data_IF_573921094599
#
_entry.id   IF_573921094599
#
_cell.length_a   1.000
_cell.length_b   1.000
_cell.length_c   1.000
_cell.angle_alpha   90.00
_cell.angle_beta   90.00
_cell.angle_gamma   90.00
#
_symmetry.space_group_name_H-M   'P 1'
#
loop_
_entity.id
_entity.type
_entity.pdbx_description
1 polymer ?
#
# COMPACT_ATOMS: atom_id res chain seq x y z
N UNK A 1 -30.68 -19.28 -43.66
CA UNK A 1 -29.64 -18.43 -43.04
C UNK A 1 -29.51 -19.22 -41.35
N UNK A 2 -28.49 -19.96 -41.01
CA UNK A 2 -28.71 -20.71 -39.62
C UNK A 2 -27.82 -19.39 -38.77
N UNK A 3 -29.53 -19.36 -37.97
CA UNK A 3 -28.94 -18.08 -36.66
C UNK A 3 -28.13 -19.35 -35.58
N UNK A 4 -27.87 -20.54 -35.56
CA UNK A 4 -27.30 -21.06 -34.72
C UNK A 4 -25.74 -21.19 -34.82
N UNK A 5 -25.06 -20.53 -36.04
CA UNK A 5 -23.78 -20.24 -36.13
C UNK A 5 -22.61 -18.72 -35.55
N UNK A 6 -23.64 -18.64 -34.53
CA UNK A 6 -22.99 -17.15 -33.68
C UNK A 6 -22.51 -17.44 -32.32
N UNK A 7 -22.48 -19.00 -32.10
CA UNK A 7 -22.03 -19.10 -30.70
C UNK A 7 -20.62 -19.80 -30.59
N UNK A 8 -19.55 -19.35 -30.23
CA UNK A 8 -18.29 -19.27 -29.76
C UNK A 8 -17.25 -18.83 -31.05
N UNK A 9 -17.35 -17.62 -30.99
CA UNK A 9 -15.69 -16.84 -31.10
C UNK A 9 -15.14 -17.00 -29.28
N UNK A 10 -14.35 -17.67 -28.90
CA UNK A 10 -13.68 -17.67 -27.90
C UNK A 10 -12.98 -16.23 -28.07
N UNK A 11 -13.70 -15.26 -27.18
CA UNK A 11 -13.64 -14.15 -26.74
C UNK A 11 -11.85 -14.25 -26.18
N UNK A 12 -10.83 -13.25 -26.97
CA UNK A 12 -9.60 -13.74 -26.62
C UNK A 12 -9.27 -13.33 -25.02
N UNK A 13 -10.12 -12.91 -24.60
CA UNK A 13 -10.56 -12.65 -22.84
C UNK A 13 -10.40 -13.33 -22.10
N UNK A 14 -11.31 -14.61 -22.46
CA UNK A 14 -11.75 -15.47 -21.99
C UNK A 14 -10.79 -16.40 -21.69
N UNK A 15 -9.85 -16.62 -22.48
CA UNK A 15 -8.82 -17.82 -22.09
C UNK A 15 -7.59 -17.05 -21.72
N UNK A 16 -7.38 -15.58 -21.66
CA UNK A 16 -6.37 -14.85 -21.09
C UNK A 16 -5.92 -15.36 -19.60
N UNK A 17 -4.59 -15.02 -19.39
CA UNK A 17 -3.60 -15.51 -18.05
C UNK A 17 -4.21 -13.97 -17.23
N UNK A 18 -4.61 -12.91 -17.79
CA UNK A 18 -4.98 -11.79 -17.45
C UNK A 18 -6.20 -11.78 -16.61
N UNK A 19 -7.35 -12.70 -17.00
CA UNK A 19 -8.72 -12.14 -16.71
C UNK A 19 -8.83 -13.21 -14.76
N UNK A 20 -7.47 -14.19 -14.31
CA UNK A 20 -8.34 -14.53 -13.05
C UNK A 20 -7.52 -12.91 -12.58
N UNK A 21 -6.22 -12.74 -12.60
CA UNK A 21 -5.71 -11.53 -12.29
C UNK A 21 -7.03 -10.47 -11.90
N UNK A 22 -7.57 -9.88 -12.97
CA UNK A 22 -8.82 -8.90 -12.99
C UNK A 22 -9.59 -8.86 -12.08
N UNK A 23 -10.12 -10.69 -12.21
CA UNK A 23 -11.87 -10.83 -11.27
C UNK A 23 -10.98 -10.99 -10.05
N UNK A 24 -9.47 -11.41 -9.66
CA UNK A 24 -9.05 -11.02 -8.44
C UNK A 24 -8.99 -9.59 -7.77
N UNK A 25 -8.38 -8.72 -8.51
CA UNK A 25 -8.33 -7.36 -8.18
C UNK A 25 -9.52 -6.48 -8.52
N UNK A 26 -10.88 -7.11 -9.15
CA UNK A 26 -11.83 -6.88 -8.74
C UNK A 26 -12.36 -6.43 -7.46
N UNK A 27 -12.15 -8.32 -6.60
CA UNK A 27 -13.26 -9.05 -5.60
C UNK A 27 -12.02 -7.43 -4.56
N UNK A 28 -10.49 -7.43 -4.65
CA UNK A 28 -10.03 -6.60 -3.81
C UNK A 28 -10.54 -5.32 -3.53
N UNK A 29 -10.84 -4.94 -4.74
CA UNK A 29 -11.35 -3.08 -4.95
C UNK A 29 -12.75 -3.08 -4.11
N UNK A 30 -13.45 -3.97 -3.88
CA UNK A 30 -14.81 -3.90 -3.03
C UNK A 30 -14.81 -3.64 -1.69
N UNK A 31 -13.12 -3.92 -1.14
CA UNK A 31 -13.26 -2.79 0.33
C UNK A 31 -12.18 -1.47 0.17
N UNK A 32 -12.55 -0.98 -1.17
CA UNK A 32 -11.92 0.46 -1.21
C UNK A 32 -12.19 1.05 -0.38
N UNK A 33 -11.64 2.06 0.27
CA UNK A 33 -12.55 3.32 1.01
C UNK A 33 -13.68 4.08 0.05
N UNK A 34 -14.80 4.19 0.08
CA UNK A 34 -15.78 5.37 -0.44
C UNK A 34 -15.62 6.59 0.15
N UNK A 35 -15.80 7.37 -0.93
CA UNK A 35 -15.20 8.66 -1.05
C UNK A 35 -17.01 9.05 -0.85
N UNK A 36 -16.53 9.89 0.34
CA UNK A 36 -18.46 10.70 0.91
C UNK A 36 -18.22 11.95 -0.18
N UNK A 37 -19.59 12.10 -0.89
CA UNK A 37 -19.89 13.16 -1.19
C UNK A 37 -20.04 14.46 -0.35
N UNK A 38 -20.49 14.08 0.79
CA UNK A 38 -20.27 15.55 1.72
C UNK A 38 -19.69 15.35 3.29
N UNK A 39 -18.96 16.18 3.77
CA UNK A 39 -18.03 16.32 4.57
C UNK A 39 -18.97 16.69 6.06
N UNK A 40 -18.97 15.96 7.23
CA UNK A 40 -19.72 16.93 8.25
C UNK A 40 -18.90 17.69 8.78
N UNK A 41 -19.67 18.50 9.54
CA UNK A 41 -18.73 19.63 9.87
C UNK A 41 -17.57 19.24 11.51
N UNK A 42 -17.47 18.31 12.06
CA UNK A 42 -16.53 17.84 12.95
C UNK A 42 -16.15 16.48 12.64
N UNK A 43 -15.44 15.79 13.19
CA UNK A 43 -14.85 14.89 13.24
C UNK A 43 -13.76 14.38 14.60
N UNK A 44 -13.73 13.30 14.81
CA UNK A 44 -13.14 12.69 16.38
C UNK A 44 -11.03 13.21 16.05
N UNK A 45 -11.23 12.81 14.77
CA UNK A 45 -9.39 12.37 13.98
C UNK A 45 -9.44 12.64 12.51
N UNK A 46 -9.20 14.18 11.98
CA UNK A 46 -8.63 14.27 10.68
C UNK A 46 -7.22 13.47 10.58
N UNK A 47 -6.96 12.27 9.51
CA UNK A 47 -5.48 11.95 9.11
C UNK A 47 -5.40 12.90 7.40
N UNK A 48 -4.62 13.25 7.41
CA UNK A 48 -4.06 14.10 6.51
C UNK A 48 -2.67 13.17 5.60
N UNK A 49 -2.92 12.54 4.70
CA UNK A 49 -2.21 11.63 3.71
C UNK A 49 -2.86 9.91 3.90
N UNK A 50 -3.49 9.77 3.30
CA UNK A 50 -3.77 7.80 3.02
C UNK A 50 -2.80 7.20 2.43
N UNK A 51 -1.24 7.71 2.99
CA UNK A 51 -0.28 6.23 3.22
C UNK A 51 -0.52 5.72 3.78
N UNK A 52 1.07 4.94 3.77
CA UNK A 52 1.03 3.67 4.23
C UNK A 52 1.00 3.91 5.61
N UNK A 53 0.90 4.64 6.66
CA UNK A 53 1.17 4.99 8.10
C UNK A 53 -0.13 5.35 8.11
N UNK A 54 -0.64 6.66 7.34
CA UNK A 54 -2.27 7.11 7.53
C UNK A 54 -3.37 6.07 7.48
N UNK A 55 -3.20 5.89 6.44
CA UNK A 55 -4.43 4.58 6.14
C UNK A 55 -4.22 3.29 7.42
N UNK A 56 -3.28 2.95 7.92
CA UNK A 56 -2.88 2.40 9.35
C UNK A 56 -3.64 3.00 10.16
N UNK A 57 -3.49 4.03 10.58
CA UNK A 57 -3.83 4.93 11.80
C UNK A 57 -5.49 4.95 11.78
N UNK A 58 -6.18 5.53 10.72
CA UNK A 58 -7.43 5.79 9.95
C UNK A 58 -8.35 4.61 10.57
N UNK A 59 -7.48 3.27 9.88
CA UNK A 59 -7.95 2.11 9.62
C UNK A 59 -8.70 1.58 10.95
N UNK A 60 -7.14 2.08 12.34
CA UNK A 60 -7.34 1.67 13.83
C UNK A 60 -8.21 2.25 14.50
N UNK A 61 -8.15 3.94 14.14
CA UNK A 61 -9.10 4.71 15.11
C UNK A 61 -10.59 4.66 14.51
N UNK A 62 -11.23 4.17 13.40
CA UNK A 62 -12.15 3.51 12.72
C UNK A 62 -12.45 2.45 13.56
N UNK A 63 -12.30 1.57 14.22
CA UNK A 63 -11.98 0.01 14.76
C UNK A 63 -13.48 0.42 15.80
N UNK A 64 -12.90 1.68 16.63
CA UNK A 64 -14.36 2.00 17.80
C UNK A 64 -15.05 2.84 17.11
N UNK A 65 -16.67 2.01 17.37
CA UNK A 65 -18.13 2.51 16.65
C UNK A 65 -18.21 3.28 17.03
N UNK A 66 -17.63 4.33 18.10
CA UNK A 66 -18.00 5.39 18.47
C UNK A 66 -17.05 6.82 18.48
N UNK A 67 -16.11 6.38 17.10
CA UNK A 67 -15.23 7.45 17.13
C UNK A 67 -15.55 7.46 15.70
N UNK A 68 -15.30 8.85 14.93
CA UNK A 68 -15.23 9.37 13.53
C UNK A 68 -14.12 10.16 13.08
N UNK A 69 -13.77 9.27 11.83
CA UNK A 69 -12.37 9.88 11.28
C UNK A 69 -12.48 10.28 9.74
N UNK A 70 -12.23 11.11 9.41
CA UNK A 70 -11.81 11.91 8.18
C UNK A 70 -10.96 11.74 7.45
N UNK A 71 -10.48 10.75 6.56
CA UNK A 71 -9.11 10.60 6.01
C UNK A 71 -9.21 11.64 4.41
N UNK A 72 -7.91 12.62 4.57
CA UNK A 72 -7.64 13.40 3.08
C UNK A 72 -6.79 12.85 2.62
N UNK A 73 -7.00 12.84 1.64
CA UNK A 73 -6.06 12.22 0.19
C UNK A 73 -5.48 13.06 -0.69
N UNK A 74 -4.26 13.29 -1.55
CA UNK A 74 -4.18 14.28 -2.95
C UNK A 74 -4.66 13.57 -4.01
N UNK A 75 -3.89 12.28 -3.83
CA UNK A 75 -4.43 11.11 -5.04
C UNK A 75 -5.74 10.53 -5.55
N UNK A 76 -5.37 9.51 -6.18
CA UNK A 76 -6.53 8.94 -6.02
C UNK A 76 -6.64 7.47 -6.14
N UNK A 77 -7.53 6.67 -6.46
CA UNK A 77 -7.76 5.34 -5.91
C UNK A 77 -6.55 4.50 -6.90
N UNK A 78 -5.99 3.92 -6.88
CA UNK A 78 -5.32 2.84 -7.92
C UNK A 78 -5.68 1.89 -8.61
N UNK A 79 -5.19 2.41 -9.65
CA UNK A 79 -5.82 1.17 -10.96
C UNK A 79 -5.85 0.17 -10.44
N UNK A 80 -7.01 -1.09 -11.16
CA UNK A 80 -6.34 -2.78 -11.07
C UNK A 80 -5.44 -3.22 -11.51
N UNK A 81 -4.53 -2.31 -12.49
CA UNK A 81 -2.96 -2.87 -12.70
C UNK A 81 -2.41 -2.66 -11.58
N UNK A 82 -2.49 -2.20 -10.20
CA UNK A 82 -1.84 -1.89 -9.38
C UNK A 82 -1.62 -3.23 -8.86
N UNK A 83 -2.46 -4.46 -8.81
CA UNK A 83 -2.32 -5.17 -7.93
C UNK A 83 -0.99 -6.39 -8.49
N UNK A 84 -0.90 -5.84 -9.90
CA UNK A 84 0.27 -6.37 -10.68
C UNK A 84 1.53 -6.60 -10.07
N UNK A 85 2.45 -7.21 -9.13
CA UNK A 85 3.37 -6.63 -8.65
C UNK A 85 4.48 -6.27 -9.68
N UNK A 86 4.94 -7.33 -10.75
CA UNK A 86 5.67 -6.99 -11.94
C UNK A 86 5.76 -5.83 -12.74
N UNK A 87 4.32 -5.07 -12.89
CA UNK A 87 4.72 -3.97 -13.49
C UNK A 87 4.51 -2.36 -12.55
N UNK A 88 5.03 -2.74 -11.29
CA UNK A 88 4.78 -1.45 -10.06
C UNK A 88 5.66 -0.57 -10.60
N UNK A 89 6.68 -0.87 -11.47
CA UNK A 89 7.54 0.66 -12.04
C UNK A 89 7.15 0.93 -12.86
N UNK A 90 6.16 0.78 -13.72
CA UNK A 90 5.58 1.36 -14.99
C UNK A 90 5.00 2.83 -14.39
N UNK A 91 4.18 2.37 -13.04
CA UNK A 91 3.31 3.58 -12.80
C UNK A 91 4.30 4.93 -11.88
N UNK A 92 5.68 4.80 -12.19
CA UNK A 92 6.33 6.03 -12.06
C UNK A 92 6.25 7.03 -13.05
N UNK A 93 5.98 8.35 -12.65
CA UNK A 93 5.68 9.87 -13.66
C UNK A 93 4.15 9.78 -13.95
N UNK A 94 3.62 8.27 -13.63
CA UNK A 94 2.39 8.79 -13.81
C UNK A 94 1.50 9.58 -12.93
N UNK A 95 -0.26 9.72 -13.14
CA UNK A 95 -0.69 10.72 -11.67
C UNK A 95 -0.58 9.85 -10.62
N UNK A 96 -0.06 8.40 -10.35
CA UNK A 96 -0.19 8.13 -9.06
C UNK A 96 1.33 8.41 -8.43
N UNK A 97 2.44 9.08 -9.17
CA UNK A 97 3.48 9.76 -8.37
C UNK A 97 3.79 10.90 -8.86
N UNK A 98 3.95 10.83 -6.94
CA UNK A 98 4.73 12.82 -6.92
C UNK A 98 5.42 13.22 -7.87
N UNK A 99 6.25 12.55 -8.24
CA UNK A 99 7.88 12.75 -9.00
C UNK A 99 8.60 14.05 -8.65
N UNK A 100 8.68 13.59 -7.20
CA UNK A 100 9.60 14.67 -6.81
C UNK A 100 11.05 14.72 -7.55
N UNK A 101 11.69 15.79 -7.72
CA UNK A 101 12.93 16.17 -7.74
C UNK A 101 13.79 16.39 -6.68
N UNK A 102 15.25 16.18 -6.03
CA UNK A 102 15.85 16.67 -5.39
C UNK A 102 16.42 17.64 -5.58
N UNK A 103 17.65 18.61 -4.77
CA UNK A 103 18.08 19.84 -4.84
C UNK A 103 19.38 18.90 -5.72
N UNK A 104 19.77 20.03 -6.83
CA UNK A 104 21.02 20.15 -7.61
C UNK A 104 22.56 19.09 -6.41
N UNK A 105 22.72 18.21 -6.19
CA UNK A 105 23.29 16.92 -5.54
C UNK A 105 24.50 17.54 -6.08
N UNK A 106 25.79 17.91 -4.72
CA UNK A 106 27.13 17.92 -5.51
C UNK A 106 28.44 17.40 -4.97
N UNK A 107 27.74 16.05 -5.06
CA UNK A 107 28.70 14.92 -4.92
C UNK A 107 28.44 13.78 -6.22
N UNK A 108 27.27 14.01 -6.72
CA UNK A 108 26.36 12.99 -7.68
C UNK A 108 26.08 13.38 -8.23
N UNK A 109 25.34 12.63 -9.36
CA UNK A 109 24.33 13.23 -10.52
C UNK A 109 24.69 14.15 -11.45
N UNK A 110 26.15 13.68 -11.50
CA UNK A 110 26.67 14.80 -12.86
C UNK A 110 25.97 14.26 -14.04
N UNK A 111 25.34 13.09 -14.36
CA UNK A 111 25.18 12.57 -15.76
C UNK A 111 23.63 12.56 -15.93
N UNK A 112 23.29 13.52 -14.96
CA UNK A 112 21.34 13.76 -14.56
C UNK A 112 21.53 15.41 -15.37
N UNK A 113 20.40 15.46 -15.65
CA UNK A 113 19.77 16.76 -16.18
C UNK A 113 19.71 17.48 -14.32
N UNK A 114 20.91 19.21 -14.30
CA UNK A 114 20.24 19.93 -13.18
C UNK A 114 21.06 18.83 -12.30
N UNK A 115 21.71 17.63 -12.40
CA UNK A 115 21.98 16.67 -11.03
C UNK A 115 20.95 16.73 -10.14
N UNK A 116 19.54 16.57 -10.84
CA UNK A 116 18.86 16.26 -9.56
C UNK A 116 17.87 14.57 -9.80
N UNK A 117 18.08 13.88 -8.92
CA UNK A 117 17.68 12.84 -8.67
C UNK A 117 16.05 12.69 -8.49
N UNK A 118 15.37 12.38 -9.71
CA UNK A 118 14.57 11.52 -9.04
C UNK A 118 13.82 10.60 -8.27
N UNK A 119 12.79 11.27 -7.13
CA UNK A 119 11.88 10.43 -6.02
C UNK A 119 11.01 10.09 -6.10
N UNK A 120 10.30 8.42 -6.38
CA UNK A 120 9.21 8.80 -6.58
C UNK A 120 8.28 8.72 -5.17
N UNK A 121 7.26 9.46 -4.76
CA UNK A 121 6.11 8.97 -4.17
C UNK A 121 5.00 8.83 -4.41
N UNK A 122 4.26 7.85 -3.76
CA UNK A 122 2.84 8.02 -3.97
C UNK A 122 1.77 8.80 -3.83
N UNK A 123 1.06 8.76 -4.54
CA UNK A 123 -0.19 10.18 -4.28
C UNK A 123 -1.71 9.02 -4.99
N UNK A 124 -1.98 8.77 -3.64
CA UNK A 124 -3.25 8.35 -3.90
C UNK A 124 -3.46 7.28 -2.38
N UNK A 125 -4.44 6.61 -2.54
CA UNK A 125 -4.79 6.22 -1.27
C UNK A 125 -4.06 4.38 -1.31
N UNK A 126 -3.22 4.20 -0.29
CA UNK A 126 -2.06 3.86 0.04
C UNK A 126 -0.64 4.11 -0.37
N UNK A 127 -0.53 5.68 -0.55
CA UNK A 127 0.72 6.60 -1.00
C UNK A 127 1.64 5.73 -1.44
N UNK A 128 3.16 5.56 -0.99
CA UNK A 128 4.09 5.01 -1.73
C UNK A 128 4.14 3.35 -1.63
N UNK A 129 3.17 2.80 -0.74
CA UNK A 129 2.84 1.32 -1.00
C UNK A 129 2.49 0.70 -2.34
N UNK A 130 1.70 1.63 -3.43
CA UNK A 130 1.42 1.62 -4.64
C UNK A 130 2.19 1.55 -5.71
N UNK A 131 3.29 2.27 -4.91
CA UNK A 131 4.77 2.29 -6.43
C UNK A 131 6.40 1.62 -5.53
N UNK A 132 5.82 0.98 -4.69
CA UNK A 132 7.12 -0.02 -3.53
C UNK A 132 7.10 -1.04 -4.62
N UNK A 133 8.21 -1.78 -4.37
CA UNK A 133 8.91 -2.84 -5.07
C UNK A 133 8.27 -4.19 -4.23
N UNK A 134 7.14 -4.37 -2.91
CA UNK A 134 6.43 -5.34 -2.31
C UNK A 134 7.82 -5.78 -1.37
N UNK A 135 8.81 -5.42 -0.58
CA UNK A 135 9.94 -6.27 -0.05
C UNK A 135 9.42 -5.22 1.08
N UNK A 136 9.43 -6.57 2.22
CA UNK A 136 9.30 -6.46 3.51
C UNK A 136 10.30 -6.86 4.03
N UNK A 137 10.59 -5.94 5.05
CA UNK A 137 12.32 -6.01 5.92
C UNK A 137 11.83 -5.38 7.29
N UNK A 138 11.82 -6.34 8.17
CA UNK A 138 11.80 -5.68 9.15
C UNK A 138 13.09 -5.14 10.28
N UNK A 139 13.75 -4.41 9.80
CA UNK A 139 15.43 -3.67 10.02
C UNK A 139 15.98 -4.57 10.70
N UNK A 140 17.06 -3.90 11.37
CA UNK A 140 18.22 -4.75 12.20
C UNK A 140 17.86 -4.16 13.73
N UNK A 141 17.79 -4.96 14.22
CA UNK A 141 17.45 -4.71 15.79
C UNK A 141 18.30 -3.44 16.96
N UNK A 142 19.82 -3.64 16.34
CA UNK A 142 20.27 -2.61 17.06
C UNK A 142 19.56 -1.03 16.26
N UNK A 143 19.72 -0.79 15.24
CA UNK A 143 18.71 0.16 14.58
C UNK A 143 17.50 0.99 15.67
N UNK A 144 16.70 -0.06 15.96
CA UNK A 144 15.09 0.62 17.06
C UNK A 144 16.22 0.42 18.56
N UNK A 145 16.90 -0.06 18.80
CA UNK A 145 17.67 0.02 20.33
C UNK A 145 18.06 1.89 19.77
N UNK A 146 18.92 1.85 19.02
CA UNK A 146 19.90 2.91 19.00
C UNK A 146 18.61 4.46 18.70
N UNK A 147 17.70 3.61 18.48
CA UNK A 147 16.58 4.96 18.54
C UNK A 147 15.85 5.10 19.69
N UNK A 148 15.81 4.17 20.48
CA UNK A 148 15.04 4.21 22.14
C UNK A 148 16.66 4.80 22.54
N UNK A 149 17.34 4.28 22.56
CA UNK A 149 18.89 5.13 23.14
C UNK A 149 19.28 6.25 22.81
N UNK A 150 18.54 6.84 21.46
CA UNK A 150 18.68 8.49 21.06
C UNK A 150 17.27 9.59 21.88
N UNK A 151 16.67 8.87 22.17
CA UNK A 151 15.43 9.51 22.97
C UNK A 151 13.70 9.12 22.34
N UNK A 152 14.15 8.08 21.71
CA UNK A 152 12.96 7.55 20.94
C UNK A 152 12.29 6.53 22.03
N UNK A 153 11.72 7.17 23.14
CA UNK A 153 11.87 6.28 24.14
C UNK A 153 10.25 5.09 23.65
N UNK A 154 9.91 3.76 23.91
CA UNK A 154 9.56 3.11 23.94
C UNK A 154 9.39 2.32 21.99
N UNK A 155 10.68 2.70 21.68
CA UNK A 155 10.79 2.05 20.14
C UNK A 155 12.12 1.36 20.08
N UNK A 156 12.41 0.68 21.17
CA UNK A 156 13.65 -0.34 21.00
C UNK A 156 12.96 -1.76 19.95
N UNK A 157 13.97 -2.55 19.80
CA UNK A 157 13.71 -3.83 19.39
C UNK A 157 12.34 -4.52 19.87
N UNK A 158 12.48 -4.47 21.08
CA UNK A 158 11.63 -5.58 21.83
C UNK A 158 10.16 -4.89 22.03
N UNK A 159 10.44 -3.79 22.00
CA UNK A 159 8.69 -2.90 21.78
C UNK A 159 8.33 -3.12 20.95
N UNK A 160 9.15 -2.78 19.80
CA UNK A 160 8.32 -2.56 18.52
C UNK A 160 8.19 -4.04 17.73
N UNK A 161 8.85 -5.12 17.79
CA UNK A 161 8.53 -6.39 17.85
C UNK A 161 6.91 -6.89 18.02
N UNK A 162 6.12 -6.88 18.74
CA UNK A 162 4.32 -6.96 18.87
C UNK A 162 3.98 -6.45 17.73
N UNK A 163 4.39 -4.71 17.06
CA UNK A 163 3.82 -4.80 16.32
C UNK A 163 4.17 -5.12 14.82
N UNK A 164 4.95 -5.57 14.42
CA UNK A 164 5.94 -6.19 13.45
C UNK A 164 5.16 -8.00 12.87
N UNK A 165 4.96 -8.41 14.10
CA UNK A 165 4.25 -9.44 14.39
C UNK A 165 2.60 -9.15 13.74
N UNK A 166 2.06 -8.34 14.60
CA UNK A 166 0.69 -7.25 14.42
C UNK A 166 0.57 -7.14 12.72
N UNK A 167 1.05 -6.46 11.91
CA UNK A 167 1.34 -6.19 10.67
C UNK A 167 1.62 -7.10 10.03
N UNK A 168 1.79 -8.46 9.89
CA UNK A 168 1.87 -9.55 8.76
C UNK A 168 1.17 -10.39 8.85
N UNK A 169 1.02 -10.77 7.82
CA UNK A 169 -0.29 -11.98 7.65
C UNK A 169 0.31 -13.07 6.50
N UNK A 170 1.77 -13.59 7.24
CA UNK A 170 2.28 -14.99 6.50
C UNK A 170 1.54 -16.31 6.35
N UNK A 171 1.20 -16.81 5.25
CA UNK A 171 0.53 -17.55 4.90
C UNK A 171 1.73 -18.78 4.71
N UNK A 172 2.91 -18.71 4.33
CA UNK A 172 3.38 -19.94 3.89
C UNK A 172 3.53 -21.19 5.39
N UNK A 173 3.39 -21.80 4.73
CA UNK A 173 2.75 -23.76 5.57
C UNK A 173 3.95 -23.80 6.59
N UNK A 174 5.43 -23.73 6.11
CA UNK A 174 6.12 -23.88 7.44
C UNK A 174 6.43 -22.97 7.78
N UNK A 175 5.95 -21.48 8.06
CA UNK A 175 6.39 -20.67 9.25
C UNK A 175 4.82 -20.69 9.91
N UNK A 176 3.83 -21.21 9.61
CA UNK A 176 2.51 -21.12 10.25
C UNK A 176 2.62 -22.49 11.21
N UNK A 177 3.10 -23.77 10.62
CA UNK A 177 3.24 -24.85 11.19
C UNK A 177 4.60 -24.46 12.93
N UNK A 178 4.89 -23.47 12.82
CA UNK A 178 6.01 -23.20 14.14
C UNK A 178 4.88 -22.33 14.91
N UNK A 179 4.27 -21.56 15.36
CA UNK A 179 3.06 -21.16 15.97
C UNK A 179 3.83 -19.87 16.00
N UNK A 180 4.50 -19.21 15.21
CA UNK A 180 4.96 -18.04 15.72
C UNK A 180 4.67 -16.81 15.37
N UNK A 181 3.68 -16.94 14.27
CA UNK A 181 2.83 -16.16 13.57
C UNK A 181 1.62 -16.07 14.30
N UNK A 182 0.87 -14.89 14.02
CA UNK A 182 -0.11 -14.25 14.51
C UNK A 182 -1.65 -14.81 14.04
N UNK A 183 -2.23 -14.94 15.08
CA UNK A 183 -3.58 -15.89 14.81
C UNK A 183 -4.45 -15.05 14.60
N UNK A 184 -4.49 -13.71 14.71
CA UNK A 184 -5.42 -12.53 14.19
C UNK A 184 -4.56 -11.23 13.50
N UNK A 185 -4.93 -11.84 11.97
CA UNK A 185 -4.17 -10.45 10.92
C UNK A 185 -5.25 -9.23 11.14
N UNK A 186 -4.03 -8.09 11.28
CA UNK A 186 -4.58 -7.28 11.07
C UNK A 186 -4.98 -6.60 9.66
N UNK A 187 -5.95 -6.36 9.41
CA UNK A 187 -6.46 -5.73 8.45
C UNK A 187 -5.61 -4.87 7.80
N UNK A 188 -4.18 -5.45 7.87
CA UNK A 188 -3.41 -3.81 7.20
C UNK A 188 -4.04 -4.35 6.02
N UNK A 189 -4.82 -3.13 5.49
CA UNK A 189 -4.64 -2.77 4.24
C UNK A 189 -3.24 -2.59 3.83
N UNK A 190 -2.11 -3.65 3.56
CA UNK A 190 -0.72 -3.43 3.10
C UNK A 190 -1.97 -3.94 1.32
N UNK A 191 -1.14 -2.95 0.84
CA UNK A 191 -1.24 -3.25 -0.52
C UNK A 191 0.15 -4.30 -0.86
N UNK A 192 -0.42 -5.37 -0.63
CA UNK A 192 0.11 -6.72 -0.68
C UNK A 192 -1.11 -7.15 -1.03
N UNK A 193 -1.57 -7.64 -2.33
CA UNK A 193 -2.61 -8.47 -2.45
C UNK A 193 -2.24 -9.57 -3.57
#
# INVERSE_FOLDING_TARGET
>A
MDIAAERAYPTPFANSPLLPLLLISLATQRNAPKTVATVKDEYDYIVVGSGSAGSVVASRLSEEPCVSVLLLEAGQGAPLLNDIPSIGRSFWFTNLDWAYKTTPQKNTGESLVNRQVIFPAGKGFGGSSLLNAMLYVRGNRKNYDDWAANGATGWSFKEVWPYFLKMEDNQDPAYLATGKVNKCPVKMFAFVS
#
